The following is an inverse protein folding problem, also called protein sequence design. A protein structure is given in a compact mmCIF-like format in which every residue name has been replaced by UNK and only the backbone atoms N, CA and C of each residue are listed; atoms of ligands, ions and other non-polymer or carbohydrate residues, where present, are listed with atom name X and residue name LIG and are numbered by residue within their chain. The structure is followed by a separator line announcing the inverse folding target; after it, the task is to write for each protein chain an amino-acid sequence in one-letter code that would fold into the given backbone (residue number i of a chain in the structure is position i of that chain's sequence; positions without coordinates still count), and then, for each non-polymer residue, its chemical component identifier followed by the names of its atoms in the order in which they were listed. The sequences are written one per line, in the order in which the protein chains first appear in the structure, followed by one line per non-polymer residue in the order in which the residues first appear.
data_IF_613987364940
#
_entry.id   IF_613987364940
#
_cell.length_a   1.000
_cell.length_b   1.000
_cell.length_c   1.000
_cell.angle_alpha   90.00
_cell.angle_beta   90.00
_cell.angle_gamma   90.00
#
_symmetry.space_group_name_H-M   'P 1'
#
loop_
_entity.id
_entity.type
_entity.pdbx_description
1 polymer ?
#
# COMPACT_ATOMS: atom_id res chain seq x y z
N UNK A 1 3.71 -5.99 44.91
CA UNK A 1 3.28 -7.05 44.17
C UNK A 1 1.92 -5.95 42.85
N UNK A 2 2.13 -5.17 42.40
CA UNK A 2 0.61 -4.25 41.70
C UNK A 2 0.37 -5.34 40.40
N UNK A 3 -0.45 -6.08 40.50
CA UNK A 3 -1.14 -6.69 39.27
C UNK A 3 -0.83 -5.61 37.83
N UNK A 4 0.19 -6.23 36.81
CA UNK A 4 0.01 -5.63 35.27
C UNK A 4 -1.63 -6.00 34.74
N UNK A 5 -1.75 -4.67 34.15
CA UNK A 5 -3.15 -4.80 33.48
C UNK A 5 -2.79 -5.97 32.33
N UNK A 6 -3.69 -7.00 32.50
CA UNK A 6 -3.84 -7.23 31.01
C UNK A 6 -4.08 -6.42 29.97
N UNK A 7 -3.20 -6.35 29.00
CA UNK A 7 -3.65 -6.05 27.51
C UNK A 7 -4.79 -7.01 26.97
N UNK A 8 -5.80 -6.25 26.99
CA UNK A 8 -6.76 -7.05 25.78
C UNK A 8 -6.70 -6.10 24.86
N UNK A 9 -5.71 -7.59 23.92
CA UNK A 9 -5.42 -7.15 22.61
C UNK A 9 -6.46 -7.43 21.55
N UNK A 10 -7.36 -6.15 21.93
CA UNK A 10 -8.62 -6.44 20.52
C UNK A 10 -7.89 -6.48 19.53
N UNK A 11 -8.04 -7.42 18.20
CA UNK A 11 -7.90 -7.82 17.35
C UNK A 11 -7.65 -6.65 16.16
N UNK A 12 -7.09 -6.32 15.91
CA UNK A 12 -6.56 -5.61 14.76
C UNK A 12 -7.38 -4.95 13.77
N UNK A 13 -7.48 -3.67 13.30
CA UNK A 13 -8.68 -3.50 12.69
C UNK A 13 -7.92 -3.08 10.70
N UNK A 14 -8.43 -3.23 10.45
CA UNK A 14 -8.28 -3.68 8.72
C UNK A 14 -8.55 -2.60 8.05
N UNK A 15 -7.40 -1.64 7.96
CA UNK A 15 -8.02 -0.32 6.98
C UNK A 15 -7.37 -1.17 5.30
N UNK A 16 -8.37 -0.57 4.17
CA UNK A 16 -7.93 -0.07 2.85
C UNK A 16 -6.71 1.20 2.77
N UNK A 17 -6.00 0.82 2.06
CA UNK A 17 -5.03 2.14 1.84
C UNK A 17 -5.54 3.07 1.71
N UNK A 18 -6.90 3.34 1.04
CA UNK A 18 -7.39 4.70 0.72
C UNK A 18 -8.86 5.10 1.46
N UNK A 19 -8.65 4.72 2.62
CA UNK A 19 -9.44 4.92 3.79
C UNK A 19 -8.26 5.93 5.06
N UNK A 20 -7.96 7.00 4.80
CA UNK A 20 -6.60 7.06 5.64
C UNK A 20 -7.02 7.70 7.18
N UNK A 21 -8.41 8.08 7.39
CA UNK A 21 -8.85 8.70 8.36
C UNK A 21 -9.19 7.60 9.27
N UNK A 22 -9.45 6.53 8.95
CA UNK A 22 -9.57 5.27 10.03
C UNK A 22 -7.96 4.99 10.52
N UNK A 23 -7.44 5.48 10.91
CA UNK A 23 -6.05 5.23 11.37
C UNK A 23 -6.19 6.17 12.83
N UNK A 24 -6.93 7.68 12.68
CA UNK A 24 -6.87 8.29 13.90
C UNK A 24 -8.21 7.64 14.35
N UNK A 25 -9.06 6.79 13.72
CA UNK A 25 -10.15 5.90 14.49
C UNK A 25 -9.64 5.42 15.60
N UNK A 26 -8.57 4.39 15.05
CA UNK A 26 -7.78 3.07 15.55
C UNK A 26 -7.06 3.84 16.76
N UNK A 27 -6.01 4.86 16.33
CA UNK A 27 -5.70 5.46 17.54
C UNK A 27 -6.23 5.81 18.96
N UNK A 28 -7.41 6.73 18.43
CA UNK A 28 -8.51 7.32 19.78
C UNK A 28 -8.89 6.61 20.29
N UNK A 29 -8.72 4.70 19.76
CA UNK A 29 -9.77 3.62 20.23
C UNK A 29 -8.79 2.49 21.31
N UNK A 30 -7.17 2.84 20.73
CA UNK A 30 -6.02 2.30 21.16
C UNK A 30 -6.41 1.05 20.82
N UNK A 31 -6.57 0.71 19.43
CA UNK A 31 -6.78 -0.39 18.42
C UNK A 31 -5.50 -0.52 17.41
N UNK A 32 -4.90 -1.47 17.22
CA UNK A 32 -3.29 -1.68 16.30
C UNK A 32 -4.46 -2.08 15.03
N UNK A 33 -3.43 -0.69 14.16
CA UNK A 33 -4.22 -0.73 12.73
C UNK A 33 -3.13 -1.41 11.61
N UNK A 34 -3.65 -1.95 10.78
CA UNK A 34 -3.13 -3.11 9.64
C UNK A 34 -3.41 -2.25 8.19
N UNK A 35 -2.79 -2.14 7.36
CA UNK A 35 -3.09 -1.72 5.87
C UNK A 35 -3.43 -2.55 5.19
N UNK A 36 -4.49 -2.77 4.59
CA UNK A 36 -4.45 -3.81 3.02
C UNK A 36 -4.25 -3.06 2.23
N UNK A 37 -3.12 -3.56 1.77
CA UNK A 37 -2.71 -3.16 -0.35
C UNK A 37 -3.75 -4.26 -0.80
N UNK A 38 -4.50 -4.03 -2.04
CA UNK A 38 -5.14 -4.72 -3.02
C UNK A 38 -4.08 -4.62 -3.96
N UNK A 39 -2.85 -4.35 -3.82
CA UNK A 39 -1.53 -4.05 -5.34
C UNK A 39 -0.33 -4.82 -4.25
N UNK A 40 0.53 -4.94 -5.68
CA UNK A 40 1.11 -5.87 -5.54
C UNK A 40 2.47 -4.88 -4.44
N UNK A 41 3.39 -6.03 -4.27
CA UNK A 41 5.09 -5.55 -3.65
C UNK A 41 5.30 -4.59 -4.61
N UNK A 42 5.94 -5.15 -6.00
CA UNK A 42 6.42 -4.33 -7.43
C UNK A 42 5.49 -2.74 -6.88
N UNK A 43 4.30 -2.56 -7.22
CA UNK A 43 3.89 -1.63 -7.01
C UNK A 43 4.03 -0.64 -5.96
N UNK A 44 3.89 -1.43 -4.70
CA UNK A 44 4.46 -0.39 -3.31
C UNK A 44 5.98 -0.18 -3.18
N UNK A 45 6.76 -0.69 -3.53
CA UNK A 45 7.85 0.15 -4.01
C UNK A 45 8.54 0.94 -4.84
N UNK A 46 7.82 0.26 -6.34
CA UNK A 46 8.12 1.47 -7.09
C UNK A 46 7.41 2.87 -6.92
N UNK A 47 6.21 3.09 -5.91
CA UNK A 47 5.74 4.05 -5.75
C UNK A 47 6.58 4.93 -4.47
N UNK A 48 7.14 4.56 -3.80
CA UNK A 48 8.00 4.77 -2.71
C UNK A 48 9.18 5.02 -3.69
N UNK A 49 9.68 4.28 -4.41
CA UNK A 49 10.89 5.15 -4.77
C UNK A 49 10.69 6.16 -5.99
N UNK A 50 9.61 6.51 -6.73
CA UNK A 50 9.05 7.64 -7.31
C UNK A 50 8.90 8.74 -6.43
N UNK A 51 8.13 8.40 -5.00
CA UNK A 51 8.26 9.29 -4.25
C UNK A 51 10.08 10.31 -3.40
N UNK A 52 10.73 9.00 -3.65
CA UNK A 52 11.98 9.65 -3.47
C UNK A 52 12.98 10.44 -4.90
N UNK A 53 12.37 10.30 -5.83
CA UNK A 53 12.55 10.87 -7.11
C UNK A 53 12.23 12.36 -6.99
N UNK A 54 13.13 13.21 -6.66
CA UNK A 54 13.01 14.92 -7.32
C UNK A 54 12.58 14.81 -8.54
N UNK A 55 11.08 14.94 -9.24
CA UNK A 55 11.24 14.69 -10.49
C UNK A 55 12.13 15.70 -11.44
N UNK A 56 12.62 15.45 -12.22
CA UNK A 56 13.71 15.65 -12.45
C UNK A 56 13.28 17.00 -13.24
N UNK A 57 13.65 18.28 -12.96
CA UNK A 57 13.45 19.63 -13.23
C UNK A 57 13.07 19.41 -15.19
N UNK A 58 13.97 18.94 -15.55
CA UNK A 58 14.38 19.53 -17.26
C UNK A 58 14.58 18.65 -18.18
N UNK A 59 13.98 18.15 -19.24
CA UNK A 59 13.81 17.13 -20.54
C UNK A 59 14.39 16.09 -20.93
N UNK A 60 14.35 14.92 -19.31
CA UNK A 60 14.50 13.59 -19.94
C UNK A 60 13.18 13.07 -20.01
N UNK A 61 12.76 11.76 -21.41
CA UNK A 61 11.26 11.08 -21.64
C UNK A 61 11.60 10.19 -20.63
N UNK A 62 12.46 10.04 -20.18
CA UNK A 62 12.59 8.65 -19.60
C UNK A 62 13.24 8.31 -18.12
N UNK A 63 13.57 7.63 -17.12
CA UNK A 63 14.22 7.50 -15.99
C UNK A 63 14.26 6.76 -15.42
N UNK A 64 15.55 5.76 -14.87
CA UNK A 64 15.10 4.66 -14.03
C UNK A 64 14.60 5.12 -12.40
N UNK A 65 14.15 4.48 -12.00
CA UNK A 65 13.52 4.03 -10.69
C UNK A 65 14.93 4.01 -9.61
N UNK A 66 15.22 4.58 -8.54
CA UNK A 66 16.51 4.03 -7.61
C UNK A 66 15.81 2.84 -6.72
N UNK A 67 16.76 2.72 -6.31
CA UNK A 67 16.58 1.71 -5.11
C UNK A 67 15.24 0.73 -5.06
N UNK A 68 15.61 -0.17 -6.16
CA UNK A 68 14.79 -1.13 -6.52
C UNK A 68 15.74 -2.33 -6.56
N UNK A 69 14.85 -3.96 -6.68
CA UNK A 69 15.52 -4.82 -7.26
C UNK A 69 16.14 -4.80 -8.00
N UNK A 70 15.39 -4.38 -9.37
CA UNK A 70 16.12 -4.33 -11.25
C UNK A 70 16.20 -2.71 -10.95
N UNK A 71 16.88 -2.72 -12.05
CA UNK A 71 16.63 -1.07 -12.98
C UNK A 71 15.10 -1.29 -13.79
N UNK A 72 14.29 -0.43 -13.11
CA UNK A 72 12.81 -0.15 -13.77
C UNK A 72 13.18 1.27 -14.26
N UNK A 73 12.89 0.88 -15.78
CA UNK A 73 13.04 2.60 -16.66
C UNK A 73 11.12 3.27 -17.05
N UNK A 74 11.12 4.33 -16.34
CA UNK A 74 9.90 4.46 -16.47
C UNK A 74 9.84 6.22 -17.35
N UNK A 75 9.07 6.07 -18.37
CA UNK A 75 8.07 7.30 -19.06
C UNK A 75 7.85 8.30 -18.84
N UNK A 76 7.99 9.70 -18.27
CA UNK A 76 7.64 10.79 -17.87
C UNK A 76 5.73 10.46 -18.05
N UNK A 77 5.26 9.89 -19.31
CA UNK A 77 4.14 10.04 -19.76
C UNK A 77 3.57 8.91 -19.02
N UNK A 78 3.96 8.31 -18.15
CA UNK A 78 3.28 6.86 -17.99
C UNK A 78 3.03 7.42 -16.07
N UNK A 79 3.91 8.12 -15.46
CA UNK A 79 3.35 8.79 -14.15
C UNK A 79 2.25 9.75 -14.46
N UNK A 80 1.15 8.99 -13.84
CA UNK A 80 -0.24 9.88 -13.50
C UNK A 80 0.17 11.59 -12.95
N UNK A 81 -0.17 12.10 -14.15
CA UNK A 81 -0.23 13.54 -14.25
C UNK A 81 -1.43 14.21 -13.13
N UNK A 82 -1.74 14.22 -12.18
CA UNK A 82 -2.43 14.71 -11.06
C UNK A 82 -3.29 15.89 -11.52
N UNK A 83 -2.07 16.62 -12.30
CA UNK A 83 -2.90 17.95 -12.48
C UNK A 83 -3.29 18.28 -14.03
N UNK A 84 -3.51 17.14 -14.83
CA UNK A 84 -3.70 17.22 -15.81
C UNK A 84 -5.50 16.27 -15.96
N UNK A 85 -5.92 15.58 -15.24
CA UNK A 85 -7.24 15.22 -14.47
C UNK A 85 -8.10 16.02 -13.95
N UNK A 86 -8.78 17.18 -14.93
CA UNK A 86 -9.87 17.65 -14.83
C UNK A 86 -10.82 16.93 -14.59
N UNK A 87 -11.37 17.56 -13.33
CA UNK A 87 -12.58 17.00 -12.96
C UNK A 87 -13.08 16.20 -11.62
N UNK A 88 -12.00 15.17 -11.15
CA UNK A 88 -11.55 14.91 -10.14
C UNK A 88 -11.46 15.88 -9.19
N UNK A 89 -12.10 15.55 -7.64
CA UNK A 89 -11.78 15.78 -6.35
C UNK A 89 -9.74 15.48 -6.07
N UNK A 90 -9.14 16.42 -6.96
CA UNK A 90 -7.61 16.05 -6.90
C UNK A 90 -7.18 16.73 -5.69
N UNK A 91 -7.16 17.28 -5.00
CA UNK A 91 -6.56 17.73 -3.68
C UNK A 91 -7.06 16.99 -2.57
N UNK A 92 -8.53 16.23 -2.82
CA UNK A 92 -9.04 15.08 -1.94
C UNK A 92 -8.09 13.71 -2.27
N UNK A 93 -8.09 13.90 -3.69
CA UNK A 93 -7.25 12.26 -4.03
C UNK A 93 -5.67 12.35 -3.65
N UNK A 94 -5.07 13.67 -4.00
CA UNK A 94 -3.35 13.59 -3.48
C UNK A 94 -3.14 13.75 -1.88
N UNK A 95 -4.34 14.58 -1.24
CA UNK A 95 -4.48 14.55 -0.09
C UNK A 95 -4.60 12.72 0.73
N UNK A 96 -5.61 11.34 -0.01
CA UNK A 96 -5.40 10.82 0.76
C UNK A 96 -4.62 9.76 -0.10
N UNK A 97 -3.73 9.85 -0.95
CA UNK A 97 -2.69 9.34 -1.55
C UNK A 97 -1.30 9.62 -0.59
N UNK A 98 -1.28 11.36 -0.09
CA UNK A 98 -0.40 11.34 0.90
C UNK A 98 -0.26 10.68 2.46
N UNK A 99 -1.71 10.89 2.45
CA UNK A 99 -2.31 10.43 4.17
C UNK A 99 -1.39 8.83 4.12
N UNK A 100 -2.05 7.96 3.05
CA UNK A 100 -1.71 6.54 2.57
C UNK A 100 -0.72 6.19 2.93
N UNK A 101 0.33 6.79 2.42
CA UNK A 101 1.83 7.02 2.20
C UNK A 101 2.33 7.32 4.02
N UNK A 102 2.11 8.09 4.69
CA UNK A 102 1.92 8.13 6.12
C UNK A 102 1.45 6.88 6.55
N UNK A 103 0.16 6.59 6.67
CA UNK A 103 -0.23 5.70 7.04
C UNK A 103 0.71 3.62 7.14
N UNK A 104 1.07 3.97 5.81
CA UNK A 104 2.01 2.74 5.70
C UNK A 104 3.47 2.93 6.13
N UNK A 105 3.74 3.81 6.56
CA UNK A 105 5.15 4.03 7.71
C UNK A 105 4.77 3.85 9.71
N UNK A 106 3.98 4.39 9.74
CA UNK A 106 3.04 4.75 10.73
C UNK A 106 2.02 3.12 11.58
N UNK A 107 1.89 2.44 10.77
CA UNK A 107 0.88 1.17 10.93
C UNK A 107 1.78 0.27 11.91
N UNK A 108 0.98 -0.56 12.27
CA UNK A 108 1.56 -1.77 13.00
C UNK A 108 2.34 -2.72 11.60
N UNK A 109 1.33 -2.74 10.66
CA UNK A 109 2.21 -3.18 9.35
C UNK A 109 0.85 -3.06 8.26
N UNK A 110 1.51 -4.04 6.80
CA UNK A 110 1.04 -3.95 5.81
C UNK A 110 0.65 -5.71 5.61
N UNK A 111 -0.74 -5.81 5.18
CA UNK A 111 -1.05 -6.82 4.42
C UNK A 111 -1.52 -6.90 3.09
N UNK A 112 -0.61 -7.07 2.14
CA UNK A 112 -0.73 -7.38 0.61
C UNK A 112 -1.42 -8.73 -0.04
N UNK A 113 -2.38 -8.45 -0.88
CA UNK A 113 -2.31 -9.36 -2.08
C UNK A 113 -1.59 -9.80 -2.99
N UNK A 114 -1.07 -10.57 -2.52
CA UNK A 114 0.16 -11.44 -3.29
C UNK A 114 0.82 -12.17 -2.43
N UNK A 115 1.58 -13.07 -3.33
CA UNK A 115 2.24 -14.05 -2.78
C UNK A 115 3.23 -14.11 -2.86
N UNK A 116 4.48 -14.75 -2.20
CA UNK A 116 5.94 -14.80 -2.09
C UNK A 116 6.60 -15.39 -3.36
N UNK A 117 6.33 -15.88 -4.01
CA UNK A 117 6.69 -16.77 -5.04
C UNK A 117 6.58 -15.86 -6.47
N UNK A 118 5.59 -14.93 -6.28
CA UNK A 118 4.98 -14.03 -7.56
C UNK A 118 5.97 -13.51 -7.73
N UNK A 119 6.77 -12.39 -6.64
CA UNK A 119 7.85 -11.41 -6.26
C UNK A 119 8.29 -11.52 -5.14
N UNK A 120 9.44 -12.36 -4.94
CA UNK A 120 10.15 -12.89 -3.76
C UNK A 120 11.17 -11.29 -3.67
N UNK A 121 11.59 -10.56 -4.45
CA UNK A 121 12.79 -10.24 -4.42
C UNK A 121 12.21 -8.61 -4.11
N UNK A 122 10.69 -8.55 -4.53
CA UNK A 122 9.94 -7.24 -4.35
C UNK A 122 9.83 -7.32 -3.11
N UNK A 123 9.09 -8.06 -2.16
CA UNK A 123 8.23 -8.88 -1.27
C UNK A 123 9.71 -8.29 0.19
N UNK A 124 11.01 -8.97 -0.40
CA UNK A 124 11.91 -8.72 0.42
C UNK A 124 12.74 -7.35 0.61
N UNK A 125 12.78 -7.11 -0.38
CA UNK A 125 12.96 -5.69 -0.70
C UNK A 125 11.78 -4.57 0.41
N UNK A 126 10.50 -4.76 0.08
CA UNK A 126 9.90 -3.98 0.83
C UNK A 126 9.61 -4.73 2.44
N UNK A 127 10.13 -5.08 2.35
CA UNK A 127 9.87 -5.94 4.35
C UNK A 127 11.26 -5.74 5.08
N UNK A 128 12.13 -4.92 4.40
CA UNK A 128 13.09 -4.43 5.13
C UNK A 128 13.18 -2.43 4.89
N UNK A 129 12.09 -2.14 4.34
CA UNK A 129 11.43 -0.94 4.68
C UNK A 129 10.36 -0.63 5.50
N UNK A 130 9.53 -1.88 5.28
CA UNK A 130 8.67 -2.10 6.28
C UNK A 130 8.56 -2.71 7.41
N UNK A 131 8.42 -2.27 8.47
CA UNK A 131 8.68 -3.07 9.54
C UNK A 131 7.85 -4.46 9.61
N UNK A 132 6.76 -4.50 9.15
CA UNK A 132 6.22 -5.70 8.92
C UNK A 132 5.19 -5.41 7.94
N UNK A 133 5.28 -6.97 6.95
CA UNK A 133 4.54 -7.33 5.52
C UNK A 133 4.03 -8.31 5.84
N UNK A 134 2.78 -8.75 5.79
CA UNK A 134 2.69 -9.95 5.23
C UNK A 134 1.97 -9.96 3.91
N UNK A 135 2.45 -11.40 2.80
CA UNK A 135 2.00 -11.73 1.77
C UNK A 135 0.89 -12.47 2.12
N UNK A 136 -0.54 -12.05 2.13
CA UNK A 136 -1.69 -12.86 1.99
C UNK A 136 -2.36 -13.01 0.48
N UNK A 137 -1.85 -14.74 0.12
CA UNK A 137 -2.40 -15.71 -1.12
C UNK A 137 -3.24 -15.08 -1.58
N UNK A 138 -3.36 -14.43 -3.16
CA UNK A 138 -4.50 -14.01 -4.08
C UNK A 138 -6.19 -13.95 -2.93
N UNK A 139 -6.58 -12.93 -2.32
CA UNK A 139 -7.75 -13.45 -1.41
C UNK A 139 -8.69 -14.12 -2.72
N UNK A 140 -8.76 -13.74 -3.66
CA UNK A 140 -9.64 -14.79 -4.76
C UNK A 140 -9.83 -15.88 -4.73
N UNK A 141 -8.60 -16.90 -4.07
CA UNK A 141 -8.27 -18.01 -4.13
C UNK A 141 -8.86 -18.45 -2.95
N UNK A 142 -9.60 -17.61 -1.75
CA UNK A 142 -9.98 -18.15 -0.45
C UNK A 142 -11.63 -18.81 -0.66
N UNK A 143 -12.49 -17.83 -1.46
CA UNK A 143 -14.01 -18.56 -1.61
C UNK A 143 -13.65 -19.40 -3.19
N UNK A 144 -13.74 -20.80 -3.16
CA UNK A 144 -14.09 -21.72 -3.95
C UNK A 144 -15.09 -21.58 -4.73
N UNK A 145 -16.06 -21.72 -4.10
CA UNK A 145 -17.55 -21.81 -4.51
C UNK A 145 -18.07 -21.26 -5.40
N UNK A 146 -18.44 -21.56 -6.36
CA UNK A 146 -18.74 -20.76 -7.84
C UNK A 146 -19.49 -19.47 -7.20
N UNK A 147 -20.44 -19.24 -6.48
CA UNK A 147 -21.83 -18.04 -6.07
C UNK A 147 -20.87 -16.43 -5.72
N UNK A 148 -19.50 -17.44 -5.08
CA UNK A 148 -18.93 -16.40 -4.21
C UNK A 148 -17.61 -15.95 -5.47
N UNK A 149 -17.53 -16.98 -6.43
CA UNK A 149 -16.61 -16.27 -7.82
C UNK A 149 -17.57 -15.63 -8.24
N UNK A 150 -18.80 -15.85 -8.87
CA UNK A 150 -19.52 -14.87 -9.85
C UNK A 150 -19.45 -13.76 -9.31
N UNK A 151 -19.35 -12.94 -8.03
CA UNK A 151 -19.61 -11.93 -7.82
C UNK A 151 -18.43 -11.21 -8.03
N UNK A 152 -17.30 -11.41 -8.36
CA UNK A 152 -15.95 -10.32 -8.40
C UNK A 152 -15.56 -9.72 -9.82
N UNK A 153 -16.46 -8.88 -9.89
CA UNK A 153 -16.79 -8.66 -11.55
C UNK A 153 -16.64 -9.95 -12.68
N UNK A 154 -17.98 -9.62 -13.55
CA UNK A 154 -19.20 -10.35 -14.41
C UNK A 154 -20.08 -10.10 -14.37
N UNK A 155 -20.40 -9.26 -15.52
CA UNK A 155 -22.22 -9.51 -16.09
C UNK A 155 -22.51 -11.10 -16.09
#
# INVERSE_FOLDING_TARGET
MLLTPCLQISAPTMSFLFFPWTRDVAIARGILGLVFHGTSNFLACAMSALQQCRLPANKVESFALPDLPHQIEILKTQIINFNKLAGMPMEFIMETLKEAVEMRMNNYGAMMNSFYELESEYADHHRERVRRVWNVDPVSLCNKEVIYKSTRGGE
#
